data_IF_158825747087
#
_entry.id   IF_158825747087
#
_cell.length_a   1.000
_cell.length_b   1.000
_cell.length_c   1.000
_cell.angle_alpha   90.00
_cell.angle_beta   90.00
_cell.angle_gamma   90.00
#
_symmetry.space_group_name_H-M   'P 1'
#
loop_
_entity.id
_entity.type
_entity.pdbx_description
1 polymer ?
#
# COMPACT_ATOMS: atom_id res chain seq x y z
N UNK A 1 -12.66 17.71 -8.04
CA UNK A 1 -12.07 16.77 -8.02
C UNK A 1 -10.27 16.71 -7.82
N UNK A 2 -9.63 16.50 -6.55
CA UNK A 2 -8.18 15.99 -6.73
C UNK A 2 -7.40 16.29 -8.16
N UNK A 3 -8.02 14.64 -8.67
CA UNK A 3 -7.94 14.99 -10.30
C UNK A 3 -7.53 15.82 -10.81
N UNK A 4 -9.03 16.47 -11.45
CA UNK A 4 -8.78 17.88 -12.00
C UNK A 4 -8.24 19.13 -11.64
N UNK A 5 -8.39 19.20 -10.19
CA UNK A 5 -7.21 19.90 -9.71
C UNK A 5 -5.40 19.67 -10.59
N UNK A 6 -5.23 18.58 -10.10
CA UNK A 6 -4.12 18.31 -10.49
C UNK A 6 -3.76 18.15 -11.77
N UNK A 7 -4.75 17.98 -12.67
CA UNK A 7 -4.82 18.35 -13.81
C UNK A 7 -4.82 19.45 -14.93
N UNK A 8 -5.45 20.52 -14.35
CA UNK A 8 -5.31 22.06 -14.64
C UNK A 8 -4.31 22.49 -14.07
N UNK A 9 -3.59 22.21 -13.11
CA UNK A 9 -2.15 22.38 -13.01
C UNK A 9 -0.80 21.71 -13.70
N UNK A 10 -1.25 21.02 -14.41
CA UNK A 10 -0.82 19.92 -15.39
C UNK A 10 0.36 18.72 -14.60
N UNK A 11 0.20 18.95 -12.90
CA UNK A 11 0.42 17.54 -12.06
C UNK A 11 0.26 15.90 -12.94
N UNK A 12 -1.36 15.53 -13.40
CA UNK A 12 -2.00 14.70 -14.04
C UNK A 12 -1.66 14.73 -15.27
N UNK A 13 -1.09 15.56 -15.98
CA UNK A 13 -1.37 15.17 -17.20
C UNK A 13 -0.97 13.82 -18.32
N UNK A 14 0.46 13.11 -17.11
CA UNK A 14 0.64 11.64 -17.51
C UNK A 14 0.03 10.48 -16.84
N UNK A 15 -1.27 10.91 -16.03
CA UNK A 15 -1.71 10.14 -15.18
C UNK A 15 -2.50 9.33 -15.95
N UNK A 16 -2.97 8.13 -16.13
CA UNK A 16 -3.85 7.46 -16.56
C UNK A 16 -4.94 7.60 -15.50
N UNK A 17 -5.45 7.75 -14.32
CA UNK A 17 -6.33 8.02 -13.82
C UNK A 17 -5.73 8.02 -12.38
N UNK A 18 -6.92 7.95 -11.62
CA UNK A 18 -7.40 7.83 -9.87
C UNK A 18 -8.36 6.76 -9.73
N UNK A 19 -7.60 5.88 -8.96
CA UNK A 19 -8.53 4.64 -8.42
C UNK A 19 -8.22 4.58 -6.99
N UNK A 20 -10.20 4.56 -6.43
CA UNK A 20 -9.77 4.25 -4.80
C UNK A 20 -10.81 2.95 -4.55
N UNK A 21 -10.18 2.64 -3.58
CA UNK A 21 -11.54 1.16 -2.98
C UNK A 21 -11.11 1.64 -1.58
N UNK A 22 -12.72 1.75 -1.20
CA UNK A 22 -13.19 1.30 0.48
C UNK A 22 -14.02 0.02 0.97
N UNK A 23 -13.00 -0.37 1.87
CA UNK A 23 -13.43 -1.63 2.54
C UNK A 23 -14.19 -1.47 3.98
N UNK A 24 -14.87 -2.35 4.55
CA UNK A 24 -14.80 -2.28 6.05
C UNK A 24 -13.87 -3.10 6.84
N UNK A 25 -13.07 -3.91 7.58
CA UNK A 25 -11.92 -3.92 7.72
C UNK A 25 -12.03 -5.39 8.96
N UNK A 26 -13.21 -5.54 8.69
CA UNK A 26 -13.91 -6.56 10.01
C UNK A 26 -13.98 -7.54 8.55
N UNK A 27 -15.61 -7.00 8.42
CA UNK A 27 -16.54 -7.51 7.32
C UNK A 27 -16.06 -8.09 5.77
N UNK A 28 -15.34 -6.98 5.45
CA UNK A 28 -15.18 -6.59 4.06
C UNK A 28 -15.67 -6.55 3.20
N UNK A 29 -17.18 -6.06 3.40
CA UNK A 29 -17.69 -5.56 2.53
C UNK A 29 -17.13 -4.10 1.89
N UNK A 30 -17.77 -4.31 0.49
CA UNK A 30 -17.26 -3.35 -0.33
C UNK A 30 -18.10 -1.94 -0.07
N UNK A 31 -17.62 -0.86 0.30
CA UNK A 31 -18.27 0.70 0.87
C UNK A 31 -18.66 1.35 -0.42
N UNK A 32 -17.29 1.16 -1.02
CA UNK A 32 -16.99 1.98 -2.86
C UNK A 32 -15.58 1.53 -3.74
N UNK A 33 -16.15 1.05 -5.04
CA UNK A 33 -14.95 1.43 -6.05
C UNK A 33 -15.27 2.26 -6.85
N UNK A 34 -14.19 3.25 -6.35
CA UNK A 34 -14.03 3.96 -7.63
C UNK A 34 -12.80 4.19 -8.59
N UNK A 35 -13.26 4.51 -9.67
CA UNK A 35 -11.69 5.09 -10.50
C UNK A 35 -12.05 5.90 -11.85
N UNK A 36 -11.62 6.94 -12.53
CA UNK A 36 -11.28 7.74 -13.11
C UNK A 36 -10.06 7.34 -13.87
N UNK A 37 -10.44 7.09 -15.37
CA UNK A 37 -10.04 6.97 -16.36
C UNK A 37 -9.47 8.20 -17.17
N UNK A 38 -7.82 8.49 -17.21
CA UNK A 38 -7.56 9.78 -18.13
C UNK A 38 -6.94 9.12 -19.46
N UNK A 39 -7.40 9.38 -20.53
CA UNK A 39 -7.03 8.90 -21.75
C UNK A 39 -5.95 9.86 -22.26
N UNK A 40 -4.81 9.77 -22.16
CA UNK A 40 -3.57 10.24 -22.69
C UNK A 40 -3.89 10.89 -24.00
N UNK A 41 -4.29 10.54 -24.64
CA UNK A 41 -4.39 11.23 -26.20
C UNK A 41 -4.99 12.15 -26.32
N UNK A 42 -6.42 11.44 -26.05
CA UNK A 42 -7.78 12.89 -26.33
C UNK A 42 -7.83 13.59 -24.93
N UNK A 43 -7.32 13.34 -23.89
CA UNK A 43 -7.38 14.15 -22.93
C UNK A 43 -8.90 14.06 -22.07
N UNK A 44 -9.29 12.98 -22.70
CA UNK A 44 -10.72 12.76 -22.17
C UNK A 44 -10.94 11.60 -20.80
N UNK A 45 -11.58 11.86 -19.99
CA UNK A 45 -11.88 11.93 -18.71
C UNK A 45 -13.20 10.71 -18.66
N UNK A 46 -12.90 9.24 -18.29
CA UNK A 46 -14.02 8.66 -18.56
C UNK A 46 -14.06 7.79 -16.64
N UNK A 47 -15.61 7.48 -16.33
CA UNK A 47 -15.52 6.48 -15.24
C UNK A 47 -15.18 5.17 -15.68
N UNK A 48 -14.10 4.47 -14.45
CA UNK A 48 -13.72 3.27 -14.64
C UNK A 48 -13.97 2.53 -13.56
N UNK A 49 -14.77 2.42 -12.74
CA UNK A 49 -14.96 2.03 -11.48
C UNK A 49 -13.67 -0.07 -11.42
N UNK A 50 -14.68 -1.04 -12.77
CA UNK A 50 -13.35 -1.58 -13.05
C UNK A 50 -12.04 -1.69 -13.13
N UNK A 51 -11.65 -0.99 -13.43
CA UNK A 51 -9.55 -0.20 -12.91
C UNK A 51 -9.29 -0.39 -11.49
N UNK A 52 -10.14 -0.75 -10.71
CA UNK A 52 -9.78 -1.22 -8.79
C UNK A 52 -9.64 -2.46 -9.09
N UNK A 53 -9.70 -3.30 -10.27
CA UNK A 53 -9.84 -4.69 -10.13
C UNK A 53 -8.83 -5.81 -11.32
N UNK A 54 -9.11 -4.95 -12.23
CA UNK A 54 -8.48 -4.81 -13.43
C UNK A 54 -7.29 -4.14 -13.61
N UNK A 55 -6.74 -3.05 -13.34
CA UNK A 55 -5.44 -2.54 -13.76
C UNK A 55 -4.52 -2.58 -12.99
N UNK A 56 -3.07 -2.67 -13.06
CA UNK A 56 -2.26 -3.24 -11.84
C UNK A 56 -1.11 -1.60 -11.99
N UNK A 57 -0.61 -1.39 -10.85
CA UNK A 57 0.35 -0.28 -10.57
C UNK A 57 1.45 -0.51 -9.77
N UNK A 58 2.43 0.26 -10.09
CA UNK A 58 3.77 -0.01 -9.19
C UNK A 58 3.42 0.75 -7.77
N UNK A 59 3.38 -0.02 -6.75
CA UNK A 59 2.58 0.21 -5.21
C UNK A 59 3.12 1.29 -4.79
N UNK A 60 4.65 1.33 -4.58
CA UNK A 60 5.78 2.32 -4.21
C UNK A 60 5.60 1.97 -2.47
N UNK A 61 5.85 2.96 -1.62
CA UNK A 61 6.33 2.69 -0.23
C UNK A 61 5.28 2.27 0.45
N UNK A 62 4.10 1.96 0.09
CA UNK A 62 2.74 1.51 0.98
C UNK A 62 3.15 0.07 1.39
N UNK A 63 3.56 -0.31 0.39
CA UNK A 63 3.88 -1.96 1.01
C UNK A 63 5.04 -2.68 2.15
N UNK A 64 5.57 -1.26 2.37
CA UNK A 64 7.17 -1.53 3.15
C UNK A 64 6.92 -2.39 5.04
N UNK A 65 5.06 -2.32 5.35
CA UNK A 65 4.80 -2.61 6.23
C UNK A 65 4.89 -4.71 5.62
N UNK A 66 4.67 -5.40 4.60
CA UNK A 66 4.69 -6.45 4.32
C UNK A 66 5.87 -6.85 4.45
N UNK A 67 7.37 -5.79 3.62
CA UNK A 67 8.75 -6.32 3.79
C UNK A 67 9.26 -6.57 5.40
N UNK A 68 8.89 -5.76 5.94
CA UNK A 68 9.20 -5.91 7.54
C UNK A 68 8.60 -7.20 7.83
N UNK A 69 7.40 -7.41 8.08
CA UNK A 69 6.46 -8.56 8.47
C UNK A 69 7.41 -9.89 7.62
N UNK A 70 7.64 -9.81 6.62
CA UNK A 70 8.81 -11.46 6.05
C UNK A 70 10.22 -10.79 6.80
N UNK A 71 10.64 -9.88 7.32
CA UNK A 71 11.90 -9.76 7.91
C UNK A 71 11.63 -10.30 8.89
N UNK A 72 10.27 -10.33 9.80
CA UNK A 72 9.72 -11.55 11.22
C UNK A 72 9.35 -12.65 10.95
N UNK A 73 8.50 -13.12 10.15
CA UNK A 73 8.57 -14.61 9.71
C UNK A 73 9.78 -15.51 9.70
N UNK A 74 10.73 -14.53 9.09
CA UNK A 74 12.22 -15.56 8.30
C UNK A 74 13.37 -14.98 9.49
N UNK A 75 13.18 -14.84 10.56
CA UNK A 75 13.49 -14.52 11.71
C UNK A 75 14.76 -13.15 11.45
N UNK A 76 14.31 -12.53 10.74
CA UNK A 76 15.40 -11.03 10.37
C UNK A 76 15.43 -10.40 10.77
N UNK A 77 14.42 -10.06 11.56
CA UNK A 77 13.86 -8.60 12.54
C UNK A 77 13.55 -9.32 13.58
N UNK A 78 13.88 -8.83 14.64
CA UNK A 78 13.24 -8.87 15.93
C UNK A 78 12.61 -7.83 16.72
N UNK A 79 11.22 -7.96 16.97
CA UNK A 79 10.22 -6.71 17.42
C UNK A 79 10.65 -5.69 16.95
N UNK A 80 10.80 -4.37 17.34
CA UNK A 80 10.99 -2.95 17.16
C UNK A 80 12.52 -2.83 16.79
N UNK A 81 13.07 -3.62 16.00
CA UNK A 81 14.72 -3.93 15.54
C UNK A 81 15.42 -2.49 15.14
N UNK A 82 16.49 -1.82 15.75
CA UNK A 82 16.94 -0.55 15.71
C UNK A 82 18.10 -1.24 14.20
N UNK A 83 18.15 -0.56 13.25
CA UNK A 83 18.85 -0.45 12.39
C UNK A 83 19.74 0.73 11.65
N UNK A 84 20.38 0.84 11.38
CA UNK A 84 21.55 2.12 11.44
C UNK A 84 20.88 2.03 9.35
N UNK A 85 19.99 3.82 9.69
CA UNK A 85 19.79 3.91 7.84
C UNK A 85 20.65 4.87 7.36
N UNK A 86 21.42 4.04 6.41
CA UNK A 86 22.25 4.90 5.76
C UNK A 86 22.57 4.69 4.15
N UNK A 87 23.02 5.26 3.14
CA UNK A 87 23.55 5.20 1.79
C UNK A 87 23.50 3.49 1.67
N UNK A 88 23.07 3.04 0.85
CA UNK A 88 23.08 1.66 0.18
C UNK A 88 24.14 1.07 -1.11
N UNK A 89 25.30 1.14 -0.88
CA UNK A 89 25.77 1.13 -1.54
C UNK A 89 26.38 -0.48 -2.05
N UNK A 90 25.96 -1.21 -3.44
CA UNK A 90 26.51 -1.83 -4.13
C UNK A 90 27.88 -2.05 -4.48
N UNK A 91 28.81 -2.94 -5.08
CA UNK A 91 30.02 -2.95 -5.64
C UNK A 91 29.68 -2.79 -7.49
N UNK A 92 29.98 -1.56 -7.29
CA UNK A 92 29.65 -1.05 -8.88
C UNK A 92 28.10 -0.50 -9.51
N UNK A 93 27.57 -0.34 -8.49
CA UNK A 93 25.83 0.41 -8.64
C UNK A 93 25.87 1.74 -8.07
N UNK A 94 25.20 2.70 -8.42
CA UNK A 94 24.51 3.68 -7.69
C UNK A 94 24.46 3.32 -6.28
N UNK A 95 24.26 4.44 -5.69
CA UNK A 95 23.72 4.27 -4.02
C UNK A 95 22.30 4.17 -4.08
N UNK A 96 21.58 3.35 -3.25
CA UNK A 96 20.10 4.07 -2.78
C UNK A 96 19.82 4.59 -1.91
N UNK A 97 19.03 5.02 -2.19
CA UNK A 97 18.86 6.06 -1.22
C UNK A 97 17.43 6.35 -0.56
N UNK A 98 16.95 6.92 0.76
CA UNK A 98 15.89 7.49 0.93
C UNK A 98 15.32 8.67 0.74
N UNK A 99 14.18 9.17 0.77
CA UNK A 99 13.88 10.22 0.02
C UNK A 99 14.51 11.94 1.11
N UNK A 100 15.08 11.28 2.33
CA UNK A 100 16.11 12.76 2.82
C UNK A 100 17.43 12.88 2.46
N UNK A 101 17.52 11.64 1.55
CA UNK A 101 18.98 11.52 1.11
C UNK A 101 20.16 11.56 2.04
N UNK A 102 20.89 12.44 2.00
CA UNK A 102 22.18 12.98 3.06
C UNK A 102 22.03 13.47 4.27
N UNK A 103 20.50 14.36 3.76
CA UNK A 103 20.25 15.48 4.83
C UNK A 103 21.11 15.23 6.04
N UNK A 104 20.57 13.56 6.39
CA UNK A 104 20.45 13.39 7.81
C UNK A 104 21.91 12.84 8.34
N UNK A 105 22.58 12.30 7.19
CA UNK A 105 23.42 11.12 7.11
C UNK A 105 23.43 9.91 7.68
N UNK A 106 24.22 9.01 8.58
CA UNK A 106 23.36 7.67 8.73
C UNK A 106 23.48 7.77 10.21
N UNK A 107 22.09 6.97 10.65
CA UNK A 107 21.74 7.29 11.90
C UNK A 107 20.47 6.23 12.70
N UNK A 108 20.66 5.45 13.30
CA UNK A 108 19.84 4.58 14.37
C UNK A 108 17.92 4.67 13.70
N UNK A 109 17.83 3.91 12.95
CA UNK A 109 16.18 3.65 13.10
C UNK A 109 15.49 2.59 13.46
N UNK A 110 14.13 2.59 13.77
CA UNK A 110 13.56 1.33 14.49
C UNK A 110 12.44 1.03 13.75
N UNK A 111 12.08 -0.17 13.63
CA UNK A 111 10.99 -0.75 12.44
C UNK A 111 9.93 0.06 12.62
N UNK A 112 9.21 0.66 13.71
CA UNK A 112 8.25 2.18 13.94
C UNK A 112 8.81 3.47 12.87
N UNK A 113 9.61 3.68 13.51
CA UNK A 113 10.44 4.69 12.61
C UNK A 113 10.91 4.50 11.08
N UNK A 114 11.15 3.67 10.63
CA UNK A 114 11.14 3.42 9.50
C UNK A 114 9.75 3.11 8.67
N UNK A 115 8.81 2.74 9.14
CA UNK A 115 7.74 3.18 8.62
C UNK A 115 7.24 4.81 8.86
N UNK A 116 7.19 5.21 9.69
CA UNK A 116 7.20 6.67 9.87
C UNK A 116 7.89 7.54 8.83
N UNK A 117 9.15 7.31 8.40
CA UNK A 117 10.50 8.00 7.98
C UNK A 117 10.31 8.02 6.15
N UNK A 118 9.67 6.57 6.33
CA UNK A 118 9.50 5.43 5.00
C UNK A 118 11.05 5.43 4.32
N UNK A 119 11.65 5.10 5.08
CA UNK A 119 13.22 4.87 4.92
C UNK A 119 13.21 3.27 3.94
N UNK A 120 14.06 3.76 2.86
CA UNK A 120 14.34 2.56 2.01
C UNK A 120 15.39 1.67 2.81
N UNK A 121 16.44 1.94 2.96
CA UNK A 121 17.59 1.21 3.38
C UNK A 121 16.91 0.39 4.49
N UNK A 122 16.20 0.61 5.40
CA UNK A 122 15.73 -0.40 6.48
C UNK A 122 15.33 -1.48 5.86
N UNK A 123 14.30 -1.36 4.38
CA UNK A 123 13.73 -2.12 3.78
C UNK A 123 14.90 -3.32 2.76
N UNK A 124 15.64 -2.31 2.66
CA UNK A 124 16.84 -3.17 1.84
C UNK A 124 17.64 -4.18 2.44
N UNK A 125 17.94 -3.17 3.35
CA UNK A 125 19.00 -4.56 4.61
C UNK A 125 17.98 -5.66 5.09
N UNK A 126 16.61 -5.52 5.73
CA UNK A 126 15.94 -6.56 5.65
C UNK A 126 15.57 -7.65 4.71
N UNK A 127 15.82 -7.17 3.13
CA UNK A 127 15.36 -7.83 2.23
C UNK A 127 17.25 -8.62 2.39
N UNK A 128 18.13 -7.80 1.94
CA UNK A 128 19.61 -8.79 1.87
C UNK A 128 19.35 -9.84 3.48
N UNK A 129 19.09 -9.86 4.67
CA UNK A 129 18.95 -10.48 5.75
C UNK A 129 18.04 -11.77 5.31
N UNK A 130 16.87 -11.38 4.70
CA UNK A 130 16.30 -12.59 4.22
C UNK A 130 16.90 -13.51 2.98
N UNK A 131 17.94 -12.90 2.08
CA UNK A 131 18.73 -13.75 1.38
C UNK A 131 20.09 -13.77 2.14
N UNK A 132 20.01 -14.20 3.68
CA UNK A 132 21.33 -14.62 4.12
C UNK A 132 22.31 -13.41 4.11
N UNK A 133 22.38 -12.66 4.00
CA UNK A 133 23.56 -11.40 3.65
C UNK A 133 23.29 -10.51 5.03
N UNK A 134 24.34 -9.87 5.16
CA UNK A 134 24.26 -8.38 6.21
C UNK A 134 25.11 -7.42 5.27
N UNK A 135 24.25 -6.75 5.02
CA UNK A 135 24.53 -5.26 4.81
C UNK A 135 26.07 -4.52 5.10
N UNK A 136 27.12 -4.56 4.02
CA UNK A 136 28.66 -3.77 4.35
C UNK A 136 28.75 -2.91 2.99
N UNK A 137 29.02 -1.54 3.12
CA UNK A 137 29.68 -0.71 1.94
C UNK A 137 30.26 -1.74 0.96
N UNK A 138 29.85 -1.43 -0.20
CA UNK A 138 30.40 -1.73 -1.35
C UNK A 138 30.60 -3.26 -1.68
N UNK A 139 29.60 -3.96 -0.57
CA UNK A 139 29.98 -5.68 -0.81
C UNK A 139 29.38 -5.90 -1.94
N UNK A 140 30.16 -7.27 -2.61
CA UNK A 140 29.85 -7.91 -3.64
C UNK A 140 28.19 -8.87 -3.20
N UNK A 141 27.85 -9.02 -4.08
CA UNK A 141 26.32 -9.72 -3.47
C UNK A 141 26.58 -11.27 -4.41
N UNK A 142 26.86 -12.02 -3.74
CA UNK A 142 26.33 -13.65 -3.80
C UNK A 142 24.80 -13.79 -4.05
N UNK A 143 24.37 -14.09 -5.44
CA UNK A 143 22.75 -14.29 -5.87
C UNK A 143 22.53 -16.14 -5.71
N UNK A 144 23.34 -16.81 -5.12
CA UNK A 144 22.79 -17.97 -4.70
C UNK A 144 21.52 -18.40 -4.42
N UNK A 145 21.15 -17.83 -3.57
CA UNK A 145 19.96 -17.36 -2.42
C UNK A 145 18.43 -16.78 -2.98
N UNK A 146 18.99 -15.64 -4.11
CA UNK A 146 18.33 -15.23 -4.77
C UNK A 146 16.92 -15.49 -5.25
N UNK A 147 16.72 -17.05 -5.77
CA UNK A 147 15.11 -17.16 -5.88
C UNK A 147 14.95 -18.07 -4.74
N UNK A 148 15.30 -18.35 -3.55
CA UNK A 148 14.67 -18.64 -2.28
C UNK A 148 14.25 -17.25 -1.33
N UNK A 149 15.23 -16.47 -1.53
CA UNK A 149 14.75 -14.54 -1.25
C UNK A 149 13.24 -13.89 -1.72
N UNK A 150 13.31 -13.86 -2.89
CA UNK A 150 11.98 -13.58 -3.56
C UNK A 150 11.04 -14.52 -3.37
N UNK A 151 11.54 -15.51 -3.69
CA UNK A 151 10.07 -16.65 -3.02
C UNK A 151 9.24 -16.13 -1.56
N UNK A 152 10.48 -16.28 -0.70
CA UNK A 152 9.90 -15.84 0.87
C UNK A 152 9.57 -14.59 0.85
N UNK A 153 9.70 -13.38 0.74
CA UNK A 153 9.50 -11.81 -0.05
C UNK A 153 7.70 -12.06 -0.54
N UNK A 154 8.06 -12.82 -1.59
CA UNK A 154 6.24 -12.86 -2.36
C UNK A 154 5.08 -13.22 -1.36
N UNK A 155 5.69 -14.51 -1.16
CA UNK A 155 5.11 -15.40 0.07
C UNK A 155 4.61 -14.10 0.88
N UNK A 156 5.02 -13.45 1.65
CA UNK A 156 4.84 -12.99 2.77
C UNK A 156 3.73 -11.88 2.39
N UNK A 157 4.41 -11.35 1.25
CA UNK A 157 3.30 -10.11 0.05
C UNK A 157 1.98 -11.05 0.00
N UNK A 158 1.96 -12.25 -0.64
CA UNK A 158 0.39 -12.82 -1.09
C UNK A 158 -0.24 -13.14 0.37
N UNK A 159 0.22 -13.32 1.63
CA UNK A 159 -0.13 -13.41 2.64
C UNK A 159 -1.33 -12.20 3.48
N UNK A 160 -0.96 -11.15 2.61
CA UNK A 160 -1.94 -9.42 2.62
C UNK A 160 -2.46 -9.71 1.10
N UNK A 161 -2.46 -10.54 0.39
CA UNK A 161 -2.90 -10.29 -0.83
C UNK A 161 -2.39 -9.77 -2.13
N UNK A 162 -1.36 -9.12 -1.73
CA UNK A 162 -0.34 -8.43 -2.25
C UNK A 162 0.09 -9.31 -3.60
N UNK A 163 0.18 -9.73 -4.78
CA UNK A 163 0.04 -10.67 -5.51
C UNK A 163 -0.57 -12.12 -5.74
N UNK A 164 -1.45 -12.20 -4.88
CA UNK A 164 -2.69 -13.51 -4.71
C UNK A 164 -4.11 -12.79 -5.32
N UNK A 165 -4.40 -13.45 -5.23
CA UNK A 165 -6.16 -13.38 -5.94
C UNK A 165 -7.00 -12.78 -4.62
N UNK A 166 -7.32 -11.76 -4.62
CA UNK A 166 -8.29 -11.11 -3.20
C UNK A 166 -9.73 -11.98 -2.78
N UNK A 167 -10.06 -12.70 -4.12
CA UNK A 167 -11.35 -13.64 -3.78
C UNK A 167 -12.95 -12.65 -3.89
N UNK A 168 -12.69 -11.51 -4.13
CA UNK A 168 -13.89 -10.44 -5.08
C UNK A 168 -14.76 -11.51 -5.57
N UNK A 169 -15.93 -11.51 -5.21
CA UNK A 169 -17.16 -11.86 -5.67
C UNK A 169 -17.36 -11.74 -7.23
N UNK A 170 -16.63 -11.02 -8.19
CA UNK A 170 -16.57 -11.02 -9.65
C UNK A 170 -15.95 -12.28 -10.26
N UNK A 171 -16.69 -11.94 -11.55
CA UNK A 171 -16.10 -13.38 -12.29
C UNK A 171 -14.25 -13.54 -12.51
N UNK A 172 -13.68 -12.56 -12.59
CA UNK A 172 -12.25 -12.37 -12.93
C UNK A 172 -11.98 -11.16 -12.59
N UNK A 173 -10.30 -11.64 -11.43
CA UNK A 173 -9.65 -10.60 -10.79
C UNK A 173 -8.42 -10.31 -11.68
N UNK A 174 -7.27 -9.27 -11.94
CA UNK A 174 -6.24 -9.36 -11.96
C UNK A 174 -5.52 -9.97 -10.68
N UNK A 175 -4.22 -10.50 -10.60
CA UNK A 175 -3.80 -10.77 -9.22
C UNK A 175 -2.51 -10.33 -9.39
N UNK A 176 -1.95 -9.21 -10.26
CA UNK A 176 -1.07 -8.29 -10.22
C UNK A 176 -0.49 -8.84 -11.68
N UNK A 177 0.58 -7.77 -11.65
CA UNK A 177 1.87 -8.02 -12.41
C UNK A 177 2.93 -8.65 -11.24
N UNK A 178 3.48 -10.07 -11.73
CA UNK A 178 4.51 -10.60 -10.79
C UNK A 178 5.63 -11.46 -11.97
N UNK A 179 6.50 -11.34 -12.25
CA UNK A 179 7.21 -11.66 -13.07
C UNK A 179 7.99 -12.56 -12.60
N UNK A 180 8.24 -14.14 -13.18
CA UNK A 180 9.21 -14.92 -12.95
C UNK A 180 10.71 -14.82 -13.28
N UNK A 181 10.73 -14.10 -14.48
CA UNK A 181 11.94 -13.82 -14.74
C UNK A 181 12.36 -12.43 -14.04
N UNK A 182 13.37 -12.11 -13.01
CA UNK A 182 13.89 -11.20 -12.27
C UNK A 182 15.39 -10.71 -11.72
N UNK A 183 15.84 -10.20 -11.77
CA UNK A 183 16.97 -9.60 -11.49
C UNK A 183 17.30 -9.58 -9.77
N UNK A 184 18.54 -9.15 -9.59
CA UNK A 184 19.06 -9.07 -7.92
C UNK A 184 18.37 -7.34 -7.82
N UNK A 185 18.43 -6.51 -8.76
CA UNK A 185 18.12 -5.09 -8.55
C UNK A 185 16.44 -5.21 -8.51
N UNK A 186 16.15 -6.35 -9.40
CA UNK A 186 14.44 -6.58 -8.88
C UNK A 186 13.68 -6.98 -7.34
N UNK A 187 14.77 -8.13 -6.81
CA UNK A 187 14.39 -7.89 -5.82
C UNK A 187 14.44 -6.85 -4.55
N UNK A 188 15.66 -6.04 -4.66
CA UNK A 188 15.64 -5.00 -3.90
C UNK A 188 14.62 -3.89 -4.11
N UNK A 189 14.67 -3.68 -5.10
CA UNK A 189 13.26 -2.61 -5.70
C UNK A 189 12.03 -3.71 -4.96
N UNK A 190 12.16 -4.60 -5.35
CA UNK A 190 10.62 -5.22 -4.73
C UNK A 190 10.50 -4.96 -3.47
N UNK A 191 11.33 -4.93 -2.48
CA UNK A 191 11.56 -4.66 -1.01
C UNK A 191 10.62 -3.17 -0.68
N UNK A 192 11.12 -2.58 -1.40
CA UNK A 192 10.12 -0.91 -1.29
C UNK A 192 9.30 -0.53 -2.26
N UNK A 193 8.75 -1.69 -3.19
CA UNK A 193 7.37 -1.85 -3.65
C UNK A 193 7.58 -0.63 -5.54
N UNK A 194 8.83 -1.59 -6.08
CA UNK A 194 8.72 -0.81 -6.92
C UNK A 194 9.64 -1.76 -8.24
N UNK A 195 8.97 -2.79 -8.24
CA UNK A 195 8.76 -4.09 -9.08
C UNK A 195 7.59 -4.63 -9.65
N UNK A 196 7.10 -5.61 -8.86
CA UNK A 196 5.98 -6.16 -8.64
C UNK A 196 4.63 -5.01 -8.69
N UNK A 197 3.69 -4.86 -9.59
CA UNK A 197 2.32 -4.06 -9.69
C UNK A 197 1.12 -5.08 -9.20
N UNK A 198 0.43 -3.58 -8.14
CA UNK A 198 -0.50 -4.65 -7.81
C UNK A 198 -2.08 -3.81 -8.26
N UNK A 199 -3.05 -4.24 -8.29
CA UNK A 199 -4.26 -3.75 -8.31
C UNK A 199 -4.36 -2.34 -6.80
N UNK A 200 -5.77 -1.76 -7.13
CA UNK A 200 -6.40 -1.03 -6.08
C UNK A 200 -6.90 -1.84 -4.84
N UNK A 201 -7.78 -3.00 -5.45
CA UNK A 201 -8.05 -3.71 -4.54
C UNK A 201 -7.22 -4.34 -3.92
N UNK A 202 -6.20 -4.97 -4.53
CA UNK A 202 -5.27 -5.86 -3.31
C UNK A 202 -4.66 -5.06 -2.35
N UNK A 203 -4.26 -3.64 -2.72
CA UNK A 203 -4.10 -2.49 -1.64
C UNK A 203 -4.72 -2.17 -0.47
N UNK A 204 -6.21 -2.37 -1.03
CA UNK A 204 -7.21 -2.06 0.19
C UNK A 204 -7.59 -2.89 0.92
N UNK A 205 -6.98 -4.47 -0.06
CA UNK A 205 -7.61 -5.89 0.94
C UNK A 205 -5.82 -5.94 2.03
N UNK A 206 -4.69 -5.37 1.50
CA UNK A 206 -3.71 -4.91 2.54
C UNK A 206 -3.67 -4.53 3.32
N UNK A 207 -3.97 -3.03 3.21
CA UNK A 207 -4.43 -2.10 4.65
C UNK A 207 -5.31 -2.94 5.41
N UNK A 208 -6.08 -3.42 4.84
CA UNK A 208 -7.49 -3.85 5.97
C UNK A 208 -7.15 -4.75 6.16
N UNK A 209 -6.36 -5.79 5.77
CA UNK A 209 -5.99 -6.44 6.69
C UNK A 209 -4.81 -6.56 8.03
N UNK A 210 -3.83 -5.27 7.65
CA UNK A 210 -3.80 -4.83 9.06
C UNK A 210 -3.99 -3.94 10.32
N UNK A 211 -5.25 -3.59 9.37
CA UNK A 211 -6.47 -3.32 10.68
C UNK A 211 -7.37 -4.30 11.34
N UNK A 212 -7.01 -5.51 11.00
CA UNK A 212 -8.11 -6.55 11.08
C UNK A 212 -6.97 -7.48 11.67
N UNK A 213 -5.57 -6.97 12.47
CA UNK A 213 -4.89 -7.82 13.28
C UNK A 213 -4.25 -8.88 12.48
N UNK A 214 -4.27 -8.64 10.87
CA UNK A 214 -3.04 -9.90 10.52
C UNK A 214 -4.38 -10.67 9.49
N UNK A 215 -5.92 -10.72 9.88
CA UNK A 215 -6.60 -11.63 9.47
C UNK A 215 -7.14 -11.37 8.05
N UNK A 216 -6.88 -11.75 7.25
CA UNK A 216 -7.13 -11.16 5.41
C UNK A 216 -8.19 -12.00 5.41
N UNK A 217 -9.48 -10.87 5.13
CA UNK A 217 -10.64 -11.85 4.48
C UNK A 217 -11.01 -10.96 3.09
N UNK A 218 -11.75 -11.97 2.63
CA UNK A 218 -12.39 -11.90 1.24
C UNK A 218 -13.34 -10.53 0.81
N UNK A 219 -12.66 -9.73 0.18
CA UNK A 219 -14.10 -8.77 -0.21
C UNK A 219 -15.08 -9.09 -0.99
N UNK A 220 -16.34 -8.69 -0.69
CA UNK A 220 -17.11 -8.55 -1.18
C UNK A 220 -18.95 -7.63 -1.66
N UNK A 221 -19.00 -7.38 -2.35
CA UNK A 221 -19.56 -6.64 -3.47
C UNK A 221 -21.26 -7.40 -2.77
N UNK A 222 -21.57 -8.40 -2.60
CA UNK A 222 -23.21 -8.90 -2.08
C UNK A 222 -23.06 -8.88 -0.72
N UNK A 223 -23.91 -8.04 -0.23
CA UNK A 223 -24.44 -8.11 1.45
C UNK A 223 -25.44 -9.57 1.49
N UNK A 224 -26.65 -9.77 0.64
CA UNK A 224 -27.75 -10.57 1.01
C UNK A 224 -28.40 -11.11 -0.10
N UNK A 225 -28.72 -11.87 -0.23
CA UNK A 225 -29.84 -12.11 -1.46
C UNK A 225 -31.57 -12.47 -0.67
N UNK A 226 -32.06 -11.26 -1.61
CA UNK A 226 -33.33 -11.16 -1.06
C UNK A 226 -34.24 -12.07 -1.65
N UNK A 227 -35.61 -11.95 -1.15
CA UNK A 227 -36.58 -12.79 -1.94
C UNK A 227 -37.56 -11.28 -2.87
N UNK A 228 -38.39 -11.88 -3.38
CA UNK A 228 -39.39 -10.79 -4.02
C UNK A 228 -40.52 -10.44 -3.17
N UNK A 229 -40.77 -9.49 -2.75
CA UNK A 229 -42.41 -9.09 -2.52
C UNK A 229 -43.42 -9.31 -3.35
N UNK A 230 -44.58 -9.45 -2.77
CA UNK A 230 -46.28 -9.86 -3.65
C UNK A 230 -45.82 -8.38 -5.12
N UNK A 231 -45.23 -7.36 -5.19
CA UNK A 231 -44.96 -6.70 -6.35
C UNK A 231 -43.99 -6.90 -7.35
N UNK A 232 -43.12 -7.55 -6.77
CA UNK A 232 -42.01 -8.18 -7.78
C UNK A 232 -40.86 -7.36 -7.51
N UNK A 233 -40.77 -6.23 -6.41
CA UNK A 233 -39.82 -5.79 -5.81
C UNK A 233 -38.81 -6.18 -5.10
N UNK A 234 -38.09 -5.73 -3.84
CA UNK A 234 -37.34 -6.15 -3.00
C UNK A 234 -38.33 -6.67 -1.70
N UNK A 235 -37.87 -8.09 -1.64
CA UNK A 235 -38.72 -8.85 -0.06
C UNK A 235 -38.03 -9.30 0.95
N UNK A 236 -38.22 -9.84 1.14
CA UNK A 236 -37.46 -10.56 2.50
C UNK A 236 -36.48 -10.93 2.37
N UNK A 237 -35.35 -10.95 3.52
CA UNK A 237 -33.69 -11.85 3.49
C UNK A 237 -34.00 -13.12 3.37
N UNK A 238 -32.96 -13.50 2.26
CA UNK A 238 -33.19 -15.07 2.13
C UNK A 238 -31.79 -15.61 2.68
N UNK A 239 -30.79 -14.87 2.48
CA UNK A 239 -29.07 -15.63 3.27
C UNK A 239 -28.48 -14.33 3.14
N UNK A 240 -28.54 -13.97 4.59
CA UNK A 240 -26.98 -12.90 4.56
C UNK A 240 -25.31 -13.51 4.11
N UNK A 241 -24.60 -12.93 3.55
CA UNK A 241 -23.43 -13.51 3.04
C UNK A 241 -23.01 -12.83 4.20
N UNK A 242 -21.88 -14.16 4.79
CA UNK A 242 -21.27 -13.89 6.17
C UNK A 242 -19.54 -13.45 5.73
N UNK A 243 -18.71 -12.93 6.03
CA UNK A 243 -17.38 -12.73 5.57
C UNK A 243 -16.49 -14.10 5.83
N UNK A 244 -15.81 -14.65 4.56
CA UNK A 244 -15.07 -15.64 4.41
C UNK A 244 -13.32 -14.91 4.67
N UNK A 245 -12.59 -15.38 5.69
CA UNK A 245 -11.46 -15.32 6.27
C UNK A 245 -10.47 -16.55 5.00
N UNK A 246 -9.38 -15.93 4.83
CA UNK A 246 -8.82 -15.93 4.25
C UNK A 246 -7.39 -17.13 4.36
N UNK A 247 -6.82 -16.42 5.41
CA UNK A 247 -5.57 -16.91 6.08
C UNK A 247 -5.45 -15.58 7.42
N UNK A 248 -4.47 -16.44 8.18
CA UNK A 248 -3.76 -14.51 8.87
C UNK A 248 -2.41 -14.80 8.57
N UNK A 249 -1.81 -13.27 8.80
CA UNK A 249 -0.23 -13.06 8.33
C UNK A 249 0.60 -14.09 9.60
N UNK A 250 1.64 -14.67 9.46
CA UNK A 250 2.49 -15.52 10.09
C UNK A 250 3.19 -14.45 11.10
N UNK A 251 2.70 -13.48 11.95
CA UNK A 251 3.06 -12.71 12.91
C UNK A 251 2.75 -12.50 13.95
N UNK A 252 3.26 -12.22 15.25
CA UNK A 252 2.96 -12.06 16.72
C UNK A 252 2.20 -11.00 16.70
N UNK A 253 0.96 -11.04 17.79
CA UNK A 253 0.17 -9.76 17.61
C UNK A 253 0.95 -8.46 18.36
N UNK A 254 2.83 -8.68 19.26
CA UNK A 254 3.51 -7.44 19.45
C UNK A 254 4.05 -6.93 18.26
N UNK A 255 4.48 -7.86 16.87
CA UNK A 255 4.50 -7.48 15.69
C UNK A 255 4.00 -6.93 14.99
N UNK A 256 2.54 -7.01 14.89
CA UNK A 256 1.04 -6.72 14.65
C UNK A 256 1.04 -5.17 14.75
N UNK A 257 1.54 -4.72 16.28
CA UNK A 257 1.02 -3.41 17.11
C UNK A 257 2.07 -2.59 16.77
N UNK A 258 3.66 -3.19 16.51
CA UNK A 258 4.41 -2.34 16.04
C UNK A 258 3.99 -2.03 14.34
N UNK A 259 3.87 -2.22 13.75
CA UNK A 259 2.78 -2.01 12.41
C UNK A 259 2.12 -1.21 12.46
N UNK A 260 1.14 -1.13 13.80
CA UNK A 260 0.10 -0.41 13.75
C UNK A 260 0.78 1.05 14.72
N UNK A 261 1.64 0.87 15.29
CA UNK A 261 2.19 2.04 15.91
C UNK A 261 3.05 3.13 14.81
N UNK A 262 3.71 2.26 13.78
CA UNK A 262 3.65 2.63 12.53
C UNK A 262 2.87 3.54 12.16
N UNK A 263 1.92 3.03 11.02
CA UNK A 263 1.24 3.20 10.49
C UNK A 263 0.76 4.81 11.40
N UNK A 264 0.46 4.74 12.87
CA UNK A 264 0.18 5.83 13.20
C UNK A 264 0.91 6.98 13.47
N UNK A 265 2.48 7.03 13.31
CA UNK A 265 3.17 7.61 13.55
C UNK A 265 3.51 7.89 12.53
N UNK A 266 3.11 7.60 10.76
CA UNK A 266 3.07 8.51 9.74
C UNK A 266 2.09 9.62 9.64
N UNK A 267 0.94 9.36 10.45
CA UNK A 267 -0.42 10.52 10.11
C UNK A 267 0.38 11.42 11.52
N UNK A 268 0.46 11.04 13.15
CA UNK A 268 0.68 12.01 13.96
C UNK A 268 1.86 12.40 14.24
N UNK A 269 3.21 11.68 13.63
CA UNK A 269 4.53 11.98 13.88
C UNK A 269 5.15 13.40 13.90
N UNK A 270 5.83 14.02 14.23
CA UNK A 270 6.13 15.35 14.67
C UNK A 270 7.84 15.28 14.14
N UNK A 271 8.42 14.55 13.79
CA UNK A 271 9.61 14.09 12.98
C UNK A 271 9.79 15.34 12.02
N UNK A 272 10.55 15.98 11.36
CA UNK A 272 11.03 16.66 10.35
C UNK A 272 10.53 15.76 9.24
N UNK A 273 11.08 14.06 9.55
CA UNK A 273 11.26 13.03 8.27
C UNK A 273 10.10 12.31 8.65
N UNK A 274 8.72 12.55 9.46
CA UNK A 274 7.26 12.17 8.87
C UNK A 274 6.40 12.11 7.86
N UNK A 275 6.24 11.36 7.45
CA UNK A 275 5.50 11.58 5.40
C UNK A 275 4.32 11.37 5.53
N UNK A 276 3.61 11.72 6.41
CA UNK A 276 1.94 11.04 6.04
C UNK A 276 0.98 12.08 7.20
N UNK A 277 1.98 13.36 7.34
CA UNK A 277 1.17 14.31 8.23
C UNK A 277 -0.47 14.64 7.65
N UNK A 278 -0.35 14.75 6.38
CA UNK A 278 -1.94 15.15 5.63
C UNK A 278 -3.01 14.39 5.47
N UNK A 279 -2.78 12.77 6.45
CA UNK A 279 -3.57 12.03 6.99
C UNK A 279 -4.50 12.75 7.97
N UNK A 280 -3.86 13.83 8.98
CA UNK A 280 -4.51 14.30 9.89
C UNK A 280 -4.94 15.29 9.97
N UNK A 281 -4.79 16.27 8.75
CA UNK A 281 -4.70 17.64 8.77
C UNK A 281 -6.12 17.52 8.21
N UNK A 282 -6.96 17.78 9.45
CA UNK A 282 -8.85 18.28 8.97
C UNK A 282 -9.44 16.90 9.01
N UNK A 283 -8.59 15.72 9.72
CA UNK A 283 -9.16 14.25 10.11
C UNK A 283 -10.51 14.46 10.93
N UNK A 284 -11.53 14.03 10.40
CA UNK A 284 -12.69 13.42 11.86
C UNK A 284 -12.78 12.69 12.54
N UNK A 285 -11.83 12.14 12.43
CA UNK A 285 -11.34 10.53 13.35
C UNK A 285 -9.91 10.86 13.11
N UNK A 286 -9.46 9.68 14.32
CA UNK A 286 -7.87 9.51 14.46
C UNK A 286 -7.94 8.39 12.96
N UNK A 287 -6.40 8.68 12.17
CA UNK A 287 -6.49 8.14 10.87
C UNK A 287 -5.08 7.50 11.22
N UNK A 288 -4.55 6.20 10.64
CA UNK A 288 -3.07 5.29 10.92
C UNK A 288 -3.38 5.52 9.10
N UNK A 289 -2.18 5.58 8.69
CA UNK A 289 -1.82 5.02 7.20
C UNK A 289 -0.89 5.03 6.79
N UNK A 290 -0.29 4.57 5.50
CA UNK A 290 1.11 4.86 4.74
C UNK A 290 1.04 5.76 3.42
N UNK A 291 1.72 6.41 3.12
CA UNK A 291 1.98 6.86 1.76
C UNK A 291 3.28 6.04 0.84
N UNK A 292 2.48 6.19 -0.18
CA UNK A 292 3.37 5.75 -1.04
C UNK A 292 4.04 6.93 -2.46
N UNK A 293 5.05 6.17 -2.31
CA UNK A 293 6.04 7.46 -3.27
C UNK A 293 6.48 6.20 -4.55
N UNK A 294 6.01 5.65 -5.59
CA UNK A 294 6.71 5.36 -6.67
C UNK A 294 7.34 6.06 -7.65
N UNK A 295 8.66 6.68 -7.42
CA UNK A 295 9.27 7.03 -8.66
C UNK A 295 9.36 6.15 -9.78
N UNK A 296 8.83 7.41 -10.63
CA UNK A 296 8.82 6.85 -12.83
C UNK A 296 9.33 7.98 -13.23
N UNK A 297 8.81 7.67 -14.67
CA UNK A 297 9.67 8.48 -15.55
C UNK A 297 8.54 8.68 -16.82
N UNK A 298 7.82 9.74 -16.95
CA UNK A 298 7.10 9.49 -18.17
C UNK A 298 7.80 10.59 -19.42
N UNK A 299 7.07 10.81 -20.48
CA UNK A 299 7.72 11.64 -21.97
C UNK A 299 8.90 11.77 -21.94
N UNK A 300 9.59 10.63 -22.30
CA UNK A 300 11.19 10.46 -22.66
C UNK A 300 12.36 10.79 -21.66
N UNK A 301 11.32 11.02 -19.98
CA UNK A 301 12.58 11.02 -19.10
C UNK A 301 12.16 11.78 -18.14
N UNK A 302 10.86 12.94 -18.02
CA UNK A 302 10.33 13.33 -17.30
C UNK A 302 10.31 12.69 -15.98
N UNK A 303 10.41 13.17 -14.32
CA UNK A 303 10.33 12.55 -13.38
C UNK A 303 9.08 12.72 -13.07
N UNK A 304 8.04 11.25 -12.58
CA UNK A 304 6.67 11.58 -12.59
C UNK A 304 6.88 10.48 -10.90
N UNK A 305 5.61 10.89 -9.98
CA UNK A 305 5.87 9.74 -8.80
C UNK A 305 4.04 9.32 -8.89
N UNK A 306 4.28 8.24 -8.76
CA UNK A 306 3.11 7.32 -8.13
C UNK A 306 2.60 7.88 -6.77
N UNK A 307 2.03 8.68 -6.76
CA UNK A 307 1.07 9.61 -5.02
C UNK A 307 -0.04 8.33 -4.67
N UNK A 308 0.41 6.85 -4.10
CA UNK A 308 -0.53 6.24 -3.56
C UNK A 308 -0.58 6.88 -2.14
N UNK A 309 -1.70 6.01 -1.75
CA UNK A 309 -1.94 6.43 0.20
C UNK A 309 -2.56 4.63 0.17
N UNK A 310 -2.26 3.74 1.47
CA UNK A 310 -3.51 3.05 2.17
C UNK A 310 -3.45 3.81 3.83
N UNK A 311 -4.95 3.76 4.33
CA UNK A 311 -4.91 4.18 5.30
C UNK A 311 -6.62 3.13 6.06
N UNK A 312 -6.43 3.60 7.24
CA UNK A 312 -7.44 2.85 8.47
C UNK A 312 -7.74 4.16 9.21
N UNK A 313 -9.40 3.56 9.80
CA UNK A 313 -9.46 4.40 10.71
C UNK A 313 -10.96 4.48 11.16
N UNK A 314 -11.75 4.60 12.70
CA UNK A 314 -10.77 5.10 13.45
C UNK A 314 -9.33 4.14 14.18
N UNK A 315 -8.24 4.83 14.23
CA UNK A 315 -7.31 4.02 14.51
C UNK A 315 -7.04 2.58 15.73
N UNK A 316 -8.12 3.43 17.39
CA UNK A 316 -8.44 2.53 17.93
C UNK A 316 -9.46 1.47 17.95
N UNK A 317 -10.25 1.35 16.69
CA UNK A 317 -11.32 0.38 16.49
C UNK A 317 -12.02 0.84 14.82
N UNK A 318 -10.94 0.06 14.28
CA UNK A 318 -10.58 0.54 12.14
C UNK A 318 -12.06 0.08 12.11
N UNK A 319 -12.78 0.62 11.59
CA UNK A 319 -14.29 0.66 10.74
C UNK A 319 -14.12 0.73 9.13
N UNK A 320 -13.52 1.16 8.65
CA UNK A 320 -13.05 1.84 7.60
C UNK A 320 -11.48 1.84 7.06
N UNK A 321 -11.04 1.03 5.81
CA UNK A 321 -10.03 1.17 5.27
C UNK A 321 -10.03 1.18 3.77
N UNK A 322 -8.95 2.10 3.54
CA UNK A 322 -8.72 2.92 1.48
C UNK A 322 -7.82 2.39 1.58
N UNK A 323 -7.98 2.48 0.02
CA UNK A 323 -6.71 2.60 -0.55
C UNK A 323 -6.90 3.44 -2.13
N UNK A 324 -5.95 4.51 -1.96
CA UNK A 324 -5.73 5.37 -3.41
C UNK A 324 -4.75 5.36 -4.13
N UNK A 325 -4.62 5.34 -5.27
CA UNK A 325 -4.04 4.56 -6.60
C UNK A 325 -4.19 6.40 -7.56
N UNK A 326 -2.69 6.74 -7.64
CA UNK A 326 -2.68 8.09 -8.27
C UNK A 326 -1.16 8.22 -9.49
N UNK A 327 -1.07 6.96 -10.10
CA UNK A 327 -0.26 6.61 -11.37
C UNK A 327 0.54 8.26 -11.80
N UNK A 328 1.76 8.24 -12.18
CA UNK A 328 2.86 8.92 -12.45
C UNK A 328 2.05 10.72 -12.95
N UNK A 329 1.78 11.38 -11.54
CA UNK A 329 1.81 12.21 -11.43
C UNK A 329 3.09 12.79 -11.43
N UNK A 330 3.27 14.36 -11.79
CA UNK A 330 4.68 14.75 -12.01
C UNK A 330 4.17 16.12 -11.08
N UNK A 331 3.26 16.27 -10.32
CA UNK A 331 3.83 17.32 -9.18
C UNK A 331 4.40 16.70 -7.92
N UNK A 332 5.90 17.04 -8.04
CA UNK A 332 6.40 16.37 -6.94
C UNK A 332 6.81 16.96 -5.94
N UNK A 333 6.08 18.54 -5.31
CA UNK A 333 6.18 19.09 -4.59
C UNK A 333 4.89 19.10 -3.40
N UNK A 334 3.78 18.16 -3.95
CA UNK A 334 2.88 18.25 -2.85
C UNK A 334 1.66 16.50 -3.30
N UNK A 335 2.39 15.09 -2.54
CA UNK A 335 1.70 14.40 -2.13
C UNK A 335 -0.15 14.28 -2.45
N UNK A 336 -0.71 14.31 -3.29
CA UNK A 336 -2.33 14.58 -3.22
C UNK A 336 -3.05 13.05 -2.74
N UNK A 337 -2.30 11.72 -2.29
CA UNK A 337 -3.14 10.54 -2.48
C UNK A 337 -2.89 10.55 -0.97
N UNK A 338 -3.06 11.11 0.41
CA UNK A 338 -2.52 10.87 1.23
C UNK A 338 -4.16 11.94 1.76
N UNK A 339 -4.31 13.10 1.34
CA UNK A 339 -5.42 13.71 1.51
C UNK A 339 -6.62 13.19 0.89
N UNK A 340 -6.44 12.65 -0.16
CA UNK A 340 -7.88 11.86 -0.85
C UNK A 340 -8.07 11.06 -0.02
N UNK A 341 -7.22 10.07 0.39
CA UNK A 341 -7.73 9.09 1.20
C UNK A 341 -8.20 9.73 2.82
N UNK A 342 -7.70 10.88 3.41
CA UNK A 342 -8.58 11.70 4.44
C UNK A 342 -9.78 12.24 3.92
N UNK A 343 -10.42 12.42 3.00
CA UNK A 343 -11.53 12.80 2.71
C UNK A 343 -12.38 11.90 2.40
N UNK A 344 -12.09 10.93 1.64
CA UNK A 344 -12.77 9.45 1.90
C UNK A 344 -13.08 9.01 3.39
N UNK A 345 -12.41 9.58 3.69
CA UNK A 345 -12.38 8.71 5.45
C UNK A 345 -13.78 9.77 6.07
N UNK A 346 -13.21 11.00 5.85
CA UNK A 346 -13.85 12.19 6.80
C UNK A 346 -15.46 12.33 5.73
N UNK A 347 -15.46 11.87 4.31
CA UNK A 347 -16.67 11.39 3.78
C UNK A 347 -17.37 10.20 4.51
N UNK A 348 -17.22 9.61 4.95
CA UNK A 348 -17.81 8.23 5.27
C UNK A 348 -17.96 8.52 6.87
N UNK A 349 -17.29 8.73 7.62
CA UNK A 349 -17.35 9.46 8.97
C UNK A 349 -18.65 10.04 8.91
N UNK A 350 -18.91 11.45 8.39
CA UNK A 350 -20.19 12.37 7.88
C UNK A 350 -21.28 11.50 7.90
N UNK A 351 -21.19 10.40 7.01
CA UNK A 351 -22.52 9.81 6.37
C UNK A 351 -22.74 8.49 7.54
N UNK A 352 -21.66 7.79 8.23
CA UNK A 352 -21.81 6.97 9.00
C UNK A 352 -20.54 7.21 10.19
N UNK A 353 -21.42 7.91 11.16
CA UNK A 353 -20.43 8.14 12.42
C UNK A 353 -19.79 7.04 13.09
N UNK A 354 -18.24 6.97 13.36
CA UNK A 354 -17.49 5.72 13.15
C UNK A 354 -16.87 6.26 14.84
N UNK A 355 -17.12 7.06 16.03
CA UNK A 355 -16.44 7.77 16.71
C UNK A 355 -16.93 6.89 18.42
#
# INVERSE_FOLDING_TARGET
>A
SYFNSELGNGGAKYSEGVYAVALTPKTRAVLSMSGLKHDLKTGELTPDSLGTVTNVFVPGSVVKAATISSGWENGVLSGNQTLTDQPIVFQGSASNLSWYKLAYGSFPITAVEALEYSSNAYMVKTALGIMGQTYQPNMFVGTSNLETAMGKLRATFGEYGLGAATGIDLPDESTGFVPKEYSFANYITNSFGQFDNYTPMQLAQYVATIANDGVRVAPRIVEGIYGNNDKGGLGDLIQQLQPTEMNKVNISDSDMSILHQGFYQVSHGTSPLTTGRAFSDGATVSISGKTGTGESYVAGGQEANNTNAVAYAPTENPQIAVAVVFPHNTNLTKNVGPAIARDIINLYNQHHPMN
#
